data_IF_048227327217
#
_entry.id   IF_048227327217
#
_cell.length_a   1.000
_cell.length_b   1.000
_cell.length_c   1.000
_cell.angle_alpha   90.00
_cell.angle_beta   90.00
_cell.angle_gamma   90.00
#
_symmetry.space_group_name_H-M   'P 1'
#
loop_
_entity.id
_entity.type
_entity.pdbx_description
1 polymer ?
#
# COMPACT_ATOMS: atom_id res chain seq x y z
N UNK A 1 -11.70 2.45 7.74
CA UNK A 1 -11.15 3.05 6.11
C UNK A 1 -11.18 2.03 4.92
N UNK A 2 -11.60 2.94 4.11
CA UNK A 2 -11.40 2.27 2.73
C UNK A 2 -10.40 1.40 2.54
N UNK A 3 -10.85 0.06 1.85
CA UNK A 3 -9.75 -0.61 1.14
C UNK A 3 -9.77 -0.73 -0.16
N UNK A 4 -8.75 -0.07 -1.15
CA UNK A 4 -8.31 0.08 -2.62
C UNK A 4 -8.03 -1.22 -2.84
N UNK A 5 -7.25 -2.18 -2.23
CA UNK A 5 -7.03 -3.65 -3.11
C UNK A 5 -7.67 -4.18 -2.69
N UNK A 6 -7.46 -5.82 -2.69
CA UNK A 6 -8.64 -6.94 -2.16
C UNK A 6 -7.31 -7.92 -1.73
N UNK A 7 -7.32 -9.14 -1.25
CA UNK A 7 -6.81 -10.03 -0.83
C UNK A 7 -6.46 -10.99 -2.04
N UNK A 8 -7.69 -11.37 -3.07
CA UNK A 8 -6.75 -11.91 -4.00
C UNK A 8 -6.11 -11.24 -5.22
N UNK A 9 -6.14 -9.97 -5.28
CA UNK A 9 -5.19 -9.22 -5.55
C UNK A 9 -4.10 -9.07 -5.31
N UNK A 10 -3.90 -9.26 -3.87
CA UNK A 10 -2.65 -9.39 -3.15
C UNK A 10 -1.43 -10.50 -3.15
N UNK A 11 -2.48 -11.57 -3.25
CA UNK A 11 -1.96 -13.09 -3.34
C UNK A 11 -1.24 -13.32 -4.37
N UNK A 12 -2.18 -13.07 -6.07
CA UNK A 12 -1.65 -12.88 -6.92
C UNK A 12 0.14 -12.01 -7.56
N UNK A 13 -0.28 -11.01 -6.71
CA UNK A 13 0.60 -10.06 -7.23
C UNK A 13 1.70 -10.59 -6.01
N UNK A 14 1.86 -11.31 -5.30
CA UNK A 14 3.17 -12.11 -4.69
C UNK A 14 3.22 -13.51 -5.07
N UNK A 15 2.35 -13.95 -5.47
CA UNK A 15 2.43 -15.70 -6.24
C UNK A 15 2.13 -16.46 -5.09
N UNK A 16 0.76 -15.97 -4.00
CA UNK A 16 0.87 -16.87 -2.57
C UNK A 16 -0.26 -17.70 -3.07
N UNK A 17 -0.28 -19.09 -3.14
CA UNK A 17 -1.44 -19.80 -3.37
C UNK A 17 -2.15 -20.04 -1.96
N UNK A 18 -1.24 -19.91 -0.85
CA UNK A 18 -2.17 -20.64 0.17
C UNK A 18 -2.20 -19.57 1.27
N UNK A 19 -2.87 -20.22 1.93
CA UNK A 19 -4.41 -19.30 3.30
C UNK A 19 -3.08 -18.94 4.74
N UNK A 20 -1.86 -19.32 4.52
CA UNK A 20 -1.50 -19.32 6.33
C UNK A 20 -1.32 -17.63 6.51
N UNK A 21 -1.41 -17.18 5.18
CA UNK A 21 -0.55 -15.81 5.69
C UNK A 21 -1.62 -14.87 5.11
N UNK A 22 -2.82 -15.04 4.59
CA UNK A 22 -4.34 -14.73 4.53
C UNK A 22 -4.23 -12.89 5.57
N UNK A 23 -4.45 -13.62 6.89
CA UNK A 23 -4.68 -12.81 7.93
C UNK A 23 -3.30 -11.14 8.04
N UNK A 24 -2.30 -11.84 7.49
CA UNK A 24 -1.22 -10.98 7.88
C UNK A 24 -1.29 -10.31 6.58
N UNK A 25 -1.40 -10.74 5.49
CA UNK A 25 -1.37 -9.92 4.14
C UNK A 25 -2.30 -9.00 4.04
N UNK A 26 -3.81 -9.11 4.72
CA UNK A 26 -5.06 -8.26 5.06
C UNK A 26 -5.07 -6.96 6.05
N UNK A 27 -3.93 -7.71 7.22
CA UNK A 27 -3.68 -6.26 8.35
C UNK A 27 -2.63 -5.18 7.99
N UNK A 28 -1.79 -5.48 6.65
CA UNK A 28 -1.24 -4.91 5.93
C UNK A 28 -1.72 -3.62 5.25
N UNK A 29 -2.34 -3.90 4.87
CA UNK A 29 -3.69 -2.87 4.05
C UNK A 29 -3.78 -1.72 4.66
N UNK A 30 -4.24 -2.12 5.61
CA UNK A 30 -4.69 -0.48 6.42
C UNK A 30 -3.39 0.48 6.49
N UNK A 31 -2.20 0.06 7.45
CA UNK A 31 -1.01 0.86 7.60
C UNK A 31 -0.47 1.03 6.51
N UNK A 32 -0.23 0.40 5.03
CA UNK A 32 0.30 0.69 3.93
C UNK A 32 -0.62 2.02 3.07
N UNK A 33 -1.93 1.66 3.51
CA UNK A 33 -2.49 3.02 3.16
C UNK A 33 -2.51 4.44 4.23
N UNK A 34 -2.26 4.27 5.31
CA UNK A 34 -1.94 5.53 5.94
C UNK A 34 -0.40 5.92 5.46
N UNK A 35 0.17 4.69 5.53
CA UNK A 35 1.75 5.36 4.85
C UNK A 35 1.69 6.59 4.01
N UNK A 36 0.69 5.65 2.96
CA UNK A 36 0.93 6.53 1.72
C UNK A 36 0.31 8.07 1.60
N UNK A 37 -1.16 7.90 2.26
CA UNK A 37 -1.84 9.27 2.77
C UNK A 37 -0.90 10.09 3.19
N UNK A 38 -0.19 9.89 4.37
CA UNK A 38 1.11 10.51 5.14
C UNK A 38 1.59 11.25 3.86
N UNK A 39 2.54 10.35 3.39
CA UNK A 39 3.53 11.00 1.51
C UNK A 39 3.24 12.04 1.00
N UNK A 40 1.75 11.10 0.24
CA UNK A 40 0.72 12.63 0.12
C UNK A 40 0.16 13.91 0.36
N UNK A 41 0.01 13.68 1.22
CA UNK A 41 -0.28 14.94 2.70
C UNK A 41 -1.57 14.95 2.01
N UNK A 42 -2.56 14.41 1.82
CA UNK A 42 -3.87 13.94 1.05
C UNK A 42 -4.64 12.57 1.36
N UNK A 43 -5.64 12.62 1.24
CA UNK A 43 -6.55 11.67 1.69
C UNK A 43 -6.62 10.39 0.43
N UNK A 44 -6.43 9.44 0.59
CA UNK A 44 -6.46 8.68 -0.31
C UNK A 44 -8.38 8.83 -1.30
N UNK A 45 -9.06 9.04 -0.57
CA UNK A 45 -10.58 9.58 -1.39
C UNK A 45 -10.47 10.52 -2.19
N UNK A 46 -9.14 11.70 -2.06
CA UNK A 46 -9.33 12.60 -3.27
C UNK A 46 -8.87 12.03 -4.98
N UNK A 47 -8.12 11.00 -4.79
CA UNK A 47 -7.92 10.35 -5.69
C UNK A 47 -8.62 9.29 -6.15
N UNK A 48 -9.74 9.09 -5.55
CA UNK A 48 -10.73 7.98 -5.77
C UNK A 48 -11.87 8.22 -6.76
N UNK A 49 -12.11 7.93 -7.62
CA UNK A 49 -13.38 8.18 -8.91
C UNK A 49 -14.42 6.71 -9.22
N UNK A 50 -15.37 6.87 -9.25
CA UNK A 50 -16.42 5.79 -9.12
C UNK A 50 -15.63 4.58 -8.75
N UNK A 51 -15.07 4.73 -7.19
CA UNK A 51 -14.82 3.78 -6.47
C UNK A 51 -13.56 2.97 -6.89
N UNK A 52 -12.76 3.70 -7.95
CA UNK A 52 -11.33 2.77 -7.99
C UNK A 52 -10.49 3.88 -8.06
N UNK A 53 -9.28 3.89 -7.16
CA UNK A 53 -8.23 4.82 -7.07
C UNK A 53 -7.06 4.89 -8.25
N UNK A 54 -6.68 6.26 -7.75
CA UNK A 54 -5.58 6.19 -9.21
C UNK A 54 -4.95 5.01 -9.53
N UNK A 55 -4.47 4.81 -10.59
CA UNK A 55 -3.96 3.46 -10.91
C UNK A 55 -2.38 3.11 -10.23
N UNK A 56 -1.99 4.71 -10.99
CA UNK A 56 -0.47 5.19 -10.07
C UNK A 56 -0.89 4.69 -8.73
N UNK A 57 -1.18 4.88 -7.42
CA UNK A 57 -1.43 4.52 -6.27
C UNK A 57 -1.94 2.95 -5.88
N UNK A 58 -2.79 2.66 -6.70
CA UNK A 58 -3.60 1.53 -6.34
C UNK A 58 -1.79 0.29 -6.85
N UNK A 59 -0.88 0.54 -7.54
CA UNK A 59 0.23 -0.09 -8.08
C UNK A 59 0.98 -0.03 -6.73
N UNK A 60 1.14 1.36 -6.29
CA UNK A 60 1.99 1.98 -5.13
C UNK A 60 2.06 0.87 -3.89
N UNK A 61 0.16 0.82 -3.55
CA UNK A 61 0.00 0.18 -2.24
C UNK A 61 0.27 -1.38 -2.54
N UNK A 62 0.17 -1.99 -3.94
CA UNK A 62 0.95 -2.99 -4.05
C UNK A 62 1.99 -3.44 -3.59
N UNK A 63 3.20 -2.38 -4.35
CA UNK A 63 4.48 -2.82 -4.30
C UNK A 63 4.95 -2.45 -2.92
N UNK A 64 4.35 -1.89 -2.01
CA UNK A 64 4.31 -1.32 -0.55
C UNK A 64 4.00 -2.68 0.42
N UNK A 65 3.23 -3.36 0.42
CA UNK A 65 3.01 -4.46 0.53
C UNK A 65 3.95 -5.49 0.14
N UNK A 66 4.15 -5.86 -0.43
CA UNK A 66 4.85 -7.02 -1.17
C UNK A 66 6.37 -6.91 -0.35
N UNK A 67 6.71 -5.08 -0.66
CA UNK A 67 7.58 -5.12 0.24
C UNK A 67 7.72 -5.24 1.66
N UNK A 68 6.58 -5.09 2.36
CA UNK A 68 6.49 -5.60 4.17
C UNK A 68 6.56 -7.08 3.63
N UNK A 69 5.82 -7.76 3.05
CA UNK A 69 5.38 -9.28 2.61
C UNK A 69 7.09 -9.67 2.91
N UNK A 70 8.12 -9.18 1.86
CA UNK A 70 9.14 -10.17 1.65
C UNK A 70 10.45 -9.89 2.35
N UNK A 71 10.21 -8.64 3.53
CA UNK A 71 10.97 -8.16 4.54
C UNK A 71 9.98 -8.31 6.44
N UNK A 72 9.51 -9.06 6.12
CA UNK A 72 7.89 -9.12 7.14
C UNK A 72 9.47 -9.36 8.83
N UNK A 73 10.41 -9.67 8.89
CA UNK A 73 11.19 -10.57 9.88
C UNK A 73 11.88 -9.20 10.45
N UNK A 74 12.43 -8.09 9.32
CA UNK A 74 12.89 -6.76 9.88
C UNK A 74 12.18 -5.77 9.79
N UNK A 75 11.05 -5.60 9.49
CA UNK A 75 9.91 -4.57 9.52
C UNK A 75 9.08 -4.53 10.76
N UNK A 76 8.37 -3.23 11.75
CA UNK A 76 7.86 -3.23 12.49
C UNK A 76 6.77 -2.11 12.31
N UNK A 77 5.54 -2.13 12.70
CA UNK A 77 4.58 -1.00 12.30
C UNK A 77 4.76 0.31 13.65
N UNK A 78 5.48 -0.26 14.52
CA UNK A 78 5.90 0.59 15.72
C UNK A 78 7.30 1.81 14.70
N UNK A 79 7.85 1.76 13.87
CA UNK A 79 8.85 2.07 13.64
C UNK A 79 8.16 3.26 12.26
N UNK A 80 8.89 4.54 12.14
CA UNK A 80 8.40 5.28 11.28
C UNK A 80 8.72 4.68 9.87
N UNK A 81 7.66 4.31 9.05
CA UNK A 81 8.12 4.19 7.60
C UNK A 81 8.62 4.93 6.60
N UNK A 82 9.55 3.80 6.15
CA UNK A 82 10.60 4.85 5.03
C UNK A 82 9.95 3.87 3.56
N UNK A 83 9.17 5.13 3.24
CA UNK A 83 8.38 4.69 1.49
C UNK A 83 9.56 4.43 0.54
N UNK A 84 9.14 2.95 0.21
CA UNK A 84 10.52 2.64 -1.18
C UNK A 84 10.61 3.59 -2.14
N UNK A 85 11.81 3.83 -2.58
CA UNK A 85 12.16 4.76 -3.54
C UNK A 85 11.58 4.12 -5.02
N UNK A 86 11.25 3.43 -4.90
CA UNK A 86 10.37 2.93 -6.77
C UNK A 86 8.85 4.02 -6.51
N UNK A 87 8.32 2.98 -5.10
CA UNK A 87 7.50 3.81 -4.67
C UNK A 87 7.15 5.16 -4.27
N UNK A 88 8.04 6.10 -4.11
CA UNK A 88 7.97 7.72 -4.11
C UNK A 88 8.36 7.99 -5.63
N UNK A 89 8.53 7.38 -6.26
CA UNK A 89 8.98 7.84 -8.16
C UNK A 89 7.37 7.68 -8.68
N UNK A 90 6.56 7.08 -8.30
CA UNK A 90 5.41 6.41 -8.75
C UNK A 90 4.39 7.66 -7.91
N UNK A 91 4.17 7.99 -6.57
CA UNK A 91 3.83 8.98 -6.05
C UNK A 91 4.26 10.38 -6.00
N UNK A 92 5.14 10.51 -6.37
CA UNK A 92 6.03 12.13 -6.07
C UNK A 92 4.87 13.08 -7.10
N UNK A 93 4.22 12.90 -8.43
CA UNK A 93 3.88 13.46 -9.09
C UNK A 93 2.33 13.99 -8.59
N UNK A 94 1.59 13.30 -7.43
CA UNK A 94 0.62 13.42 -7.25
C UNK A 94 0.77 13.79 -5.36
N UNK A 95 1.71 13.80 -4.99
CA UNK A 95 1.88 14.85 -3.65
C UNK A 95 1.58 15.77 -3.35
N UNK A 96 0.64 16.51 -2.54
CA UNK A 96 0.40 17.97 -2.21
C UNK A 96 1.19 18.40 -1.17
N UNK A 97 2.05 19.66 -1.51
CA UNK A 97 2.52 20.04 -0.69
C UNK A 97 2.37 21.48 0.10
N UNK A 98 0.63 21.68 0.35
CA UNK A 98 0.27 22.64 1.23
C UNK A 98 -0.56 21.68 2.21
#
# INVERSE_FOLDING_TARGET
MTEYVTLPELKQHLNVDFDTDDTYITELIEPVQLAIEAYLNAPLEGFAKEGKIDRRIWHAIRIFIANYYAHRESVTFATPQVIPGHVELLLQPLKRYT
#
